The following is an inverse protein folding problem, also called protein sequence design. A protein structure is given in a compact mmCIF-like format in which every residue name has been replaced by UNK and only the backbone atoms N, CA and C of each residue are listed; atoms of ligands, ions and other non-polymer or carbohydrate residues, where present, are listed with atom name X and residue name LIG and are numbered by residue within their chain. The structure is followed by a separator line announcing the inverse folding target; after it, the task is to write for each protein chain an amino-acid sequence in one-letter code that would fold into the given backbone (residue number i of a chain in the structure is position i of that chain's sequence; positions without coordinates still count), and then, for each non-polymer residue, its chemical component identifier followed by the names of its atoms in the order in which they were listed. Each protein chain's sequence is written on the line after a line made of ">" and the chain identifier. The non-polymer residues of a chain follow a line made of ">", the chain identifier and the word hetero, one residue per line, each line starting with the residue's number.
data_IF_218711353632
#
_entry.id   IF_218711353632
#
_cell.length_a   1.000
_cell.length_b   1.000
_cell.length_c   1.000
_cell.angle_alpha   90.00
_cell.angle_beta   90.00
_cell.angle_gamma   90.00
#
_symmetry.space_group_name_H-M   'P 1'
#
loop_
_entity.id
_entity.type
_entity.pdbx_description
1 polymer ?
#
# COMPACT_ATOMS: atom_id res chain seq x y z
N UNK A 1 -65.33 -34.78 -9.57
CA UNK A 1 -64.31 -35.85 -8.54
C UNK A 1 -63.15 -35.38 -8.40
N UNK A 2 -62.14 -35.54 -7.86
CA UNK A 2 -60.53 -34.86 -7.18
C UNK A 2 -60.38 -33.47 -7.60
N UNK A 3 -60.07 -32.70 -7.08
CA UNK A 3 -58.94 -32.41 -5.99
C UNK A 3 -57.27 -32.30 -6.60
N UNK A 4 -56.76 -32.00 -6.52
CA UNK A 4 -56.19 -30.34 -5.95
C UNK A 4 -55.02 -29.76 -6.29
N UNK A 5 -54.64 -28.70 -6.05
CA UNK A 5 -53.92 -27.35 -5.40
C UNK A 5 -52.81 -27.33 -6.17
N UNK A 6 -52.08 -26.03 -6.60
CA UNK A 6 -52.21 -24.84 -6.02
C UNK A 6 -51.51 -24.23 -7.10
N UNK A 7 -51.29 -23.07 -6.85
CA UNK A 7 -51.34 -21.57 -7.00
C UNK A 7 -50.37 -20.69 -6.31
N UNK A 8 -49.15 -19.56 -7.29
CA UNK A 8 -48.35 -19.32 -7.09
C UNK A 8 -48.47 -17.97 -5.81
N UNK A 9 -47.11 -17.90 -4.96
CA UNK A 9 -46.72 -16.71 -4.89
C UNK A 9 -45.68 -16.49 -4.07
N UNK A 10 -44.90 -15.24 -4.37
CA UNK A 10 -43.88 -14.61 -3.81
C UNK A 10 -44.39 -13.30 -3.02
N UNK A 11 -43.47 -12.20 -2.41
CA UNK A 11 -42.64 -12.31 -1.35
C UNK A 11 -42.96 -12.02 0.38
N UNK A 12 -41.93 -12.38 0.99
CA UNK A 12 -41.42 -11.10 2.27
C UNK A 12 -41.02 -11.52 3.30
N UNK A 13 -39.74 -11.44 3.72
CA UNK A 13 -39.45 -10.82 5.40
C UNK A 13 -39.60 -11.96 6.37
N UNK A 14 -38.00 -12.27 7.19
CA UNK A 14 -37.95 -12.11 8.41
C UNK A 14 -37.40 -13.58 8.77
N UNK A 15 -35.84 -13.40 9.75
CA UNK A 15 -35.79 -14.35 10.68
C UNK A 15 -35.92 -15.63 11.44
N UNK A 16 -35.07 -16.66 12.19
CA UNK A 16 -33.78 -16.36 12.76
C UNK A 16 -33.03 -18.01 12.16
N UNK A 17 -32.08 -17.95 13.09
CA UNK A 17 -30.97 -18.72 13.33
C UNK A 17 -29.71 -19.34 12.41
N UNK A 18 -28.63 -18.92 12.19
CA UNK A 18 -27.64 -18.71 13.28
C UNK A 18 -26.98 -20.16 12.97
N UNK A 19 -25.59 -20.28 12.17
CA UNK A 19 -24.61 -21.12 12.79
C UNK A 19 -23.22 -20.21 11.83
N UNK A 20 -22.54 -19.65 13.26
CA UNK A 20 -21.17 -18.50 13.15
C UNK A 20 -20.09 -19.94 12.09
N UNK A 21 -19.61 -19.05 11.36
CA UNK A 21 -18.00 -19.01 10.57
C UNK A 21 -17.52 -17.38 11.20
N UNK A 22 -16.67 -17.85 11.88
CA UNK A 22 -16.34 -16.42 12.62
C UNK A 22 -15.29 -15.44 11.57
N UNK A 23 -15.70 -14.41 11.74
CA UNK A 23 -14.64 -13.67 10.34
C UNK A 23 -14.69 -12.80 11.34
N UNK A 24 -13.71 -12.63 12.53
CA UNK A 24 -13.21 -11.10 13.50
C UNK A 24 -12.54 -10.14 12.11
N UNK A 25 -13.27 -9.70 11.59
CA UNK A 25 -12.78 -8.80 11.12
C UNK A 25 -12.52 -7.75 12.35
N UNK A 26 -11.41 -7.55 12.92
CA UNK A 26 -10.83 -6.45 13.98
C UNK A 26 -11.15 -4.62 12.90
N UNK A 27 -11.92 -4.27 13.99
CA UNK A 27 -12.32 -2.91 13.81
C UNK A 27 -11.05 -2.65 13.12
N UNK A 28 -10.96 -1.61 12.18
CA UNK A 28 -9.75 -0.79 11.85
C UNK A 28 -9.61 0.44 13.05
N UNK A 29 -8.57 0.03 13.80
CA UNK A 29 -8.51 0.69 15.39
C UNK A 29 -8.04 2.29 14.82
N UNK A 30 -9.66 2.51 15.29
CA UNK A 30 -10.20 3.98 15.89
C UNK A 30 -9.22 4.44 16.54
N UNK A 31 -8.84 5.89 15.87
CA UNK A 31 -7.29 7.28 17.11
C UNK A 31 -7.94 6.72 18.10
N UNK A 32 -7.28 6.07 19.22
CA UNK A 32 -7.39 5.87 20.65
C UNK A 32 -6.12 6.04 21.04
N UNK A 33 -5.25 7.17 21.26
CA UNK A 33 -4.19 6.82 22.49
C UNK A 33 -4.15 6.34 23.77
N UNK A 34 -4.24 5.00 23.51
CA UNK A 34 -3.69 4.02 24.78
C UNK A 34 -2.05 4.01 24.36
N UNK A 35 -1.58 4.95 25.60
CA UNK A 35 -0.18 4.85 25.75
C UNK A 35 -0.03 3.12 26.47
N UNK A 36 -1.17 2.39 26.59
CA UNK A 36 -0.66 0.90 27.08
C UNK A 36 0.17 0.05 26.48
N UNK A 37 1.32 -0.34 26.62
CA UNK A 37 2.14 -1.17 25.99
C UNK A 37 1.50 -2.34 25.17
N UNK A 38 1.38 -2.31 24.07
CA UNK A 38 0.53 -4.05 23.16
C UNK A 38 1.09 -4.89 23.89
N UNK A 39 0.86 -5.92 23.98
CA UNK A 39 1.49 -7.59 24.80
C UNK A 39 2.38 -7.81 23.38
N UNK A 40 1.80 -7.12 21.97
CA UNK A 40 3.30 -7.31 21.02
C UNK A 40 4.83 -6.29 21.13
N UNK A 41 4.67 -5.85 21.62
CA UNK A 41 5.58 -4.80 21.88
C UNK A 41 7.42 -4.64 21.51
N UNK A 42 7.49 -5.82 22.55
CA UNK A 42 8.49 -6.73 23.04
C UNK A 42 8.56 -7.48 22.05
N UNK A 43 8.61 -8.10 20.82
CA UNK A 43 8.11 -8.69 19.23
C UNK A 43 9.12 -7.92 18.20
N UNK A 44 10.20 -8.71 17.53
CA UNK A 44 10.99 -8.18 16.73
C UNK A 44 10.48 -7.26 15.84
N UNK A 45 10.53 -6.69 15.01
CA UNK A 45 10.10 -6.15 13.86
C UNK A 45 10.07 -7.17 12.79
N UNK A 46 9.07 -8.19 12.40
CA UNK A 46 8.88 -8.83 11.10
C UNK A 46 8.76 -7.85 9.55
N UNK A 47 9.91 -8.18 9.24
CA UNK A 47 9.73 -7.30 7.93
C UNK A 47 9.34 -8.94 7.08
N UNK A 48 8.24 -8.43 6.29
CA UNK A 48 7.55 -9.64 5.08
C UNK A 48 8.32 -9.07 3.69
N UNK A 49 8.91 -10.60 3.40
CA UNK A 49 9.46 -10.61 2.22
C UNK A 49 9.04 -9.85 1.18
N UNK A 50 9.35 -8.69 0.66
CA UNK A 50 8.37 -7.59 -0.27
C UNK A 50 8.10 -8.19 -1.03
N UNK A 51 6.93 -8.30 -1.60
CA UNK A 51 6.52 -8.93 -2.83
C UNK A 51 6.81 -8.05 -3.96
N UNK A 52 7.64 -9.21 -5.03
CA UNK A 52 8.03 -8.46 -6.04
C UNK A 52 7.11 -8.34 -7.11
N UNK A 53 6.43 -6.85 -6.95
CA UNK A 53 5.16 -7.02 -7.64
C UNK A 53 5.49 -6.70 -9.28
N UNK A 54 6.60 -6.42 -9.58
CA UNK A 54 7.33 -5.84 -10.43
C UNK A 54 7.35 -7.54 -11.66
N UNK A 55 7.87 -8.03 -10.94
CA UNK A 55 7.98 -9.65 -11.94
C UNK A 55 6.10 -10.52 -11.21
N UNK A 56 5.36 -10.14 -10.66
CA UNK A 56 4.31 -10.44 -10.42
C UNK A 56 3.12 -9.93 -11.68
N UNK A 57 3.66 -8.65 -11.63
CA UNK A 57 2.87 -7.90 -12.52
C UNK A 57 3.19 -8.23 -13.99
N UNK A 58 4.59 -8.92 -14.37
CA UNK A 58 4.86 -9.60 -15.63
C UNK A 58 4.43 -10.55 -15.74
N UNK A 59 4.70 -11.40 -14.87
CA UNK A 59 3.89 -13.01 -14.99
C UNK A 59 1.98 -12.75 -15.09
N UNK A 60 1.68 -12.05 -14.26
CA UNK A 60 0.53 -11.68 -14.51
C UNK A 60 0.04 -11.27 -15.92
N UNK A 61 0.45 -10.11 -16.65
CA UNK A 61 0.69 -9.56 -18.06
C UNK A 61 0.60 -11.28 -19.07
N UNK A 62 1.39 -12.10 -18.88
CA UNK A 62 2.07 -12.63 -20.16
C UNK A 62 0.40 -13.81 -19.68
N UNK A 63 0.17 -14.41 -18.62
CA UNK A 63 -0.42 -15.31 -17.84
C UNK A 63 -1.75 -14.79 -18.74
N UNK A 64 -2.35 -13.46 -18.64
CA UNK A 64 -3.82 -12.66 -19.29
C UNK A 64 -3.31 -12.83 -20.63
N UNK A 65 -2.54 -12.71 -21.43
CA UNK A 65 -2.08 -12.87 -22.96
C UNK A 65 -2.47 -14.40 -23.34
N UNK A 66 -1.90 -15.51 -22.19
CA UNK A 66 -2.15 -16.46 -22.96
C UNK A 66 -3.30 -17.39 -22.65
N UNK A 67 -4.12 -16.83 -21.86
CA UNK A 67 -5.71 -16.86 -21.16
C UNK A 67 -6.81 -16.33 -22.32
N UNK A 68 -5.75 -15.26 -23.18
CA UNK A 68 -6.40 -15.09 -24.33
C UNK A 68 -6.71 -13.40 -24.61
N UNK A 69 -6.47 -12.55 -23.43
CA UNK A 69 -6.46 -11.40 -23.23
C UNK A 69 -5.75 -10.30 -24.57
N UNK A 70 -6.26 -9.83 -25.44
CA UNK A 70 -5.59 -8.28 -26.27
C UNK A 70 -4.08 -8.40 -25.74
N UNK A 71 -3.26 -8.09 -26.24
CA UNK A 71 -2.09 -7.38 -25.69
C UNK A 71 -2.02 -6.31 -25.24
N UNK A 72 -3.28 -5.16 -25.83
CA UNK A 72 -3.03 -4.08 -26.33
C UNK A 72 -4.39 -3.66 -25.24
N UNK A 73 -4.61 -4.42 -24.43
CA UNK A 73 -5.33 -4.16 -23.21
C UNK A 73 -5.20 -4.49 -22.06
N UNK A 74 -3.66 -4.84 -22.17
CA UNK A 74 -3.06 -5.09 -21.11
C UNK A 74 -1.53 -3.83 -20.60
N UNK A 75 -1.42 -3.18 -20.46
CA UNK A 75 0.18 -2.68 -20.18
C UNK A 75 0.53 -2.58 -18.83
N UNK A 76 1.86 -2.35 -18.77
CA UNK A 76 2.58 -2.39 -17.02
C UNK A 76 2.65 -1.05 -17.46
N UNK A 77 2.59 -0.27 -16.21
CA UNK A 77 3.18 0.95 -15.08
C UNK A 77 4.11 1.61 -16.02
N UNK A 78 5.19 0.83 -16.52
CA UNK A 78 6.53 1.50 -16.89
C UNK A 78 5.88 2.06 -18.18
N UNK A 79 5.20 1.41 -18.89
CA UNK A 79 5.01 1.45 -20.66
C UNK A 79 4.21 2.63 -20.95
N UNK A 80 3.35 3.33 -19.68
CA UNK A 80 2.48 4.09 -19.80
C UNK A 80 3.17 5.50 -20.73
N UNK A 81 4.40 6.15 -20.04
CA UNK A 81 5.20 6.91 -20.85
C UNK A 81 5.06 6.75 -22.28
N UNK A 82 4.86 5.40 -23.17
CA UNK A 82 5.29 5.50 -24.22
C UNK A 82 3.84 5.70 -24.61
N UNK A 83 2.73 6.17 -24.34
CA UNK A 83 1.36 5.95 -24.26
C UNK A 83 1.38 7.88 -24.30
N UNK A 84 2.04 8.21 -23.27
CA UNK A 84 2.43 9.75 -23.58
C UNK A 84 3.31 10.10 -23.19
N UNK A 85 4.21 10.37 -24.12
CA UNK A 85 5.86 10.65 -24.83
C UNK A 85 5.46 12.25 -24.83
N UNK A 86 6.88 12.99 -23.74
CA UNK A 86 7.04 14.24 -23.21
C UNK A 86 7.66 14.78 -24.40
N UNK A 87 6.61 16.57 -24.79
CA UNK A 87 7.06 16.91 -26.16
C UNK A 87 7.91 18.05 -25.89
N UNK A 88 9.24 18.12 -26.63
CA UNK A 88 10.03 19.11 -26.83
C UNK A 88 9.12 20.74 -26.42
N UNK A 89 9.57 21.42 -25.78
CA UNK A 89 8.79 22.40 -25.34
C UNK A 89 7.66 22.81 -24.88
N UNK A 90 7.10 21.61 -24.19
CA UNK A 90 5.62 21.20 -23.96
C UNK A 90 5.67 22.51 -22.22
N UNK A 91 4.81 22.70 -21.83
CA UNK A 91 4.66 23.21 -20.63
C UNK A 91 4.00 22.55 -19.77
N UNK A 92 4.80 22.49 -18.60
CA UNK A 92 3.30 21.37 -17.36
C UNK A 92 2.70 21.41 -17.18
N UNK A 93 1.65 22.79 -17.39
CA UNK A 93 0.17 22.20 -17.27
C UNK A 93 -0.32 21.65 -18.59
N UNK A 94 0.11 21.85 -19.88
CA UNK A 94 -0.21 20.92 -21.38
C UNK A 94 -0.04 19.76 -21.22
N UNK A 95 1.33 19.26 -20.82
CA UNK A 95 1.91 17.81 -20.31
C UNK A 95 0.63 17.04 -19.78
N UNK A 96 0.48 17.81 -18.41
CA UNK A 96 -0.36 17.53 -17.37
C UNK A 96 -1.84 17.55 -17.76
N UNK A 97 -2.73 17.78 -18.38
CA UNK A 97 -3.82 18.14 -19.02
C UNK A 97 -4.12 16.96 -20.22
N UNK A 98 -3.03 17.03 -21.17
CA UNK A 98 -2.74 15.88 -22.06
C UNK A 98 -2.64 13.93 -21.46
N UNK A 99 -2.02 14.24 -20.32
CA UNK A 99 -1.54 13.44 -19.57
C UNK A 99 -3.13 12.55 -19.30
N UNK A 100 -3.59 13.45 -18.49
CA UNK A 100 -4.95 13.01 -18.15
C UNK A 100 -6.07 12.38 -19.05
N UNK A 101 -6.01 13.13 -20.37
CA UNK A 101 -6.86 13.17 -21.84
C UNK A 101 -6.76 11.72 -21.93
N UNK A 102 -5.33 11.20 -22.25
CA UNK A 102 -4.80 10.18 -22.60
C UNK A 102 -4.96 8.71 -21.57
N UNK A 103 -5.22 9.14 -20.03
CA UNK A 103 -5.55 8.27 -19.43
C UNK A 103 -6.63 7.73 -19.46
N UNK A 104 -7.08 8.76 -19.16
CA UNK A 104 -8.87 8.55 -19.29
C UNK A 104 -9.41 7.73 -20.52
N UNK A 105 -8.69 8.39 -21.70
CA UNK A 105 -9.46 7.08 -23.02
C UNK A 105 -8.52 5.65 -22.95
N UNK A 106 -7.48 5.73 -22.24
CA UNK A 106 -6.78 4.32 -21.72
C UNK A 106 -8.25 3.56 -21.04
N UNK A 107 -8.36 4.14 -19.75
CA UNK A 107 -9.55 3.90 -18.83
C UNK A 107 -10.71 3.44 -19.72
N UNK A 108 -11.17 4.19 -20.23
CA UNK A 108 -12.68 4.27 -21.10
C UNK A 108 -12.59 3.14 -22.14
N UNK A 109 -11.52 2.85 -22.98
CA UNK A 109 -11.28 1.28 -23.45
C UNK A 109 -11.61 0.26 -22.54
N UNK A 110 -11.20 -0.05 -21.25
CA UNK A 110 -10.97 -0.88 -20.31
C UNK A 110 -9.72 -1.93 -20.02
N UNK A 111 -8.50 -0.50 -20.81
CA UNK A 111 -6.86 -1.02 -20.56
C UNK A 111 -6.60 -1.45 -18.98
N UNK A 112 -6.45 -2.69 -19.01
CA UNK A 112 -5.74 -3.10 -17.34
C UNK A 112 -4.47 -2.41 -17.16
N UNK A 113 -3.51 -1.28 -16.35
CA UNK A 113 -2.64 -1.09 -16.25
C UNK A 113 -2.22 -1.90 -14.82
N UNK A 114 -0.96 -2.51 -14.95
CA UNK A 114 -0.39 -3.42 -14.00
C UNK A 114 0.58 -2.91 -13.32
N UNK A 115 0.97 -2.68 -12.06
CA UNK A 115 1.66 -2.03 -11.70
C UNK A 115 3.03 -2.45 -11.80
N UNK A 116 3.89 -2.78 -12.28
CA UNK A 116 5.28 -2.86 -12.07
C UNK A 116 6.74 -2.16 -11.75
N UNK A 117 6.25 -1.30 -11.38
CA UNK A 117 7.33 -0.41 -10.80
C UNK A 117 7.00 0.33 -8.93
N UNK A 118 6.34 -0.94 -8.87
CA UNK A 118 6.19 -0.96 -6.94
C UNK A 118 7.47 -2.14 -6.87
N UNK A 119 8.41 -2.64 -6.33
CA UNK A 119 9.64 -3.77 -5.79
C UNK A 119 9.04 -4.32 -4.37
N UNK A 120 8.24 -3.68 -3.55
CA UNK A 120 8.57 -4.13 -2.52
C UNK A 120 7.54 -2.96 -1.32
N UNK A 121 6.69 -4.28 -0.60
CA UNK A 121 5.41 -3.37 0.35
C UNK A 121 6.40 -2.59 1.24
N UNK A 122 6.85 -1.06 0.41
CA UNK A 122 7.38 -0.43 1.36
C UNK A 122 7.16 0.23 2.80
N UNK A 123 7.38 -0.88 3.78
CA UNK A 123 7.47 -0.58 4.97
C UNK A 123 8.60 1.04 5.08
N UNK A 124 8.20 1.94 5.81
CA UNK A 124 9.39 2.87 6.24
C UNK A 124 10.42 2.78 6.92
N UNK A 125 11.37 2.26 6.20
CA UNK A 125 12.32 1.75 7.21
C UNK A 125 13.71 2.57 7.34
N UNK A 126 13.84 3.92 6.99
CA UNK A 126 14.83 4.78 6.89
C UNK A 126 14.06 6.71 7.09
N UNK A 127 14.63 7.06 8.37
CA UNK A 127 14.04 8.11 8.79
C UNK A 127 15.05 8.66 8.39
N UNK A 128 14.72 9.98 7.83
CA UNK A 128 16.08 11.17 7.74
C UNK A 128 15.55 12.21 8.40
N UNK A 129 16.67 12.96 9.30
CA UNK A 129 16.62 14.36 10.27
C UNK A 129 16.81 15.61 9.16
N UNK A 130 16.36 16.65 9.65
CA UNK A 130 16.76 18.01 8.68
C UNK A 130 18.17 17.95 8.79
N UNK A 131 19.22 17.84 9.73
CA UNK A 131 20.51 17.75 10.29
C UNK A 131 21.22 16.56 9.85
N UNK A 132 20.27 15.56 8.63
CA UNK A 132 21.26 14.84 8.24
C UNK A 132 21.44 13.69 8.63
N UNK A 133 21.06 13.59 9.92
CA UNK A 133 21.07 11.64 10.86
C UNK A 133 20.30 11.18 10.36
N UNK A 134 20.34 9.96 10.08
CA UNK A 134 19.73 9.06 9.25
C UNK A 134 19.35 7.89 10.17
N UNK A 135 17.71 7.27 10.43
CA UNK A 135 17.95 6.12 11.53
C UNK A 135 17.75 4.82 10.48
N UNK A 136 18.01 3.98 10.55
CA UNK A 136 17.46 2.96 9.52
C UNK A 136 16.52 1.42 11.17
N UNK A 137 15.49 1.18 11.31
CA UNK A 137 14.07 0.81 11.71
C UNK A 137 14.23 -0.99 10.67
N UNK A 138 14.81 -0.51 9.82
CA UNK A 138 14.77 -1.71 8.35
C UNK A 138 14.81 -3.18 9.06
N UNK A 139 14.99 -3.92 7.99
CA UNK A 139 14.77 -5.43 8.23
C UNK A 139 16.57 -5.68 8.80
N UNK A 140 16.74 -6.02 9.95
CA UNK A 140 17.80 -6.12 10.66
C UNK A 140 18.82 -5.39 11.30
N UNK A 141 17.72 -4.20 11.93
CA UNK A 141 18.07 -3.29 12.89
C UNK A 141 18.27 -3.40 14.06
N UNK A 142 17.57 -4.84 14.57
CA UNK A 142 16.71 -5.43 15.29
C UNK A 142 16.04 -4.54 16.31
N UNK A 143 15.11 -3.37 15.76
CA UNK A 143 14.24 -3.14 16.32
C UNK A 143 13.06 -3.96 16.84
N UNK A 144 12.11 -3.60 18.13
CA UNK A 144 10.78 -4.43 18.37
C UNK A 144 9.51 -3.40 17.70
N UNK A 145 8.51 -3.99 17.33
CA UNK A 145 7.67 -3.28 17.37
C UNK A 145 7.18 -2.13 18.19
N UNK A 146 7.49 -1.75 19.63
CA UNK A 146 7.21 -1.18 20.11
C UNK A 146 7.81 -0.19 20.04
N UNK A 147 9.49 -0.31 20.24
CA UNK A 147 10.27 0.72 19.61
C UNK A 147 10.30 1.08 18.02
N UNK A 148 9.69 0.93 17.03
CA UNK A 148 8.70 1.46 15.92
C UNK A 148 7.75 2.45 15.93
N UNK A 149 6.74 1.73 16.99
CA UNK A 149 5.92 2.92 17.06
C UNK A 149 6.52 4.21 17.83
N UNK A 150 6.69 4.26 18.80
CA UNK A 150 7.11 5.03 20.06
C UNK A 150 8.19 5.98 18.86
N UNK A 151 9.66 5.02 17.92
CA UNK A 151 10.35 5.98 17.28
C UNK A 151 9.36 6.95 16.14
N UNK A 152 8.64 6.36 15.48
CA UNK A 152 7.68 7.07 14.53
C UNK A 152 6.61 7.45 15.01
N UNK A 153 5.98 7.42 16.51
CA UNK A 153 5.27 9.00 16.99
C UNK A 153 6.61 10.14 17.46
N UNK A 154 7.51 9.77 18.07
CA UNK A 154 8.57 10.66 18.57
C UNK A 154 9.25 11.51 17.08
N UNK A 155 9.10 10.81 15.93
CA UNK A 155 9.86 11.37 14.82
C UNK A 155 8.66 12.18 14.15
N UNK A 156 7.61 11.66 14.26
CA UNK A 156 6.54 12.55 13.75
C UNK A 156 6.30 13.95 14.42
N UNK A 157 6.34 13.92 15.60
CA UNK A 157 6.03 14.89 17.06
C UNK A 157 7.28 16.09 16.56
N UNK A 158 8.68 15.59 16.15
CA UNK A 158 9.24 16.08 15.96
C UNK A 158 9.29 17.17 14.73
N UNK A 159 8.80 16.75 13.50
CA UNK A 159 8.75 17.16 12.47
C UNK A 159 7.51 18.45 12.77
N UNK A 160 6.80 17.43 13.10
CA UNK A 160 5.66 18.87 13.25
C UNK A 160 6.05 20.11 13.64
N UNK A 161 7.11 19.89 15.28
CA UNK A 161 7.71 20.93 16.16
C UNK A 161 8.43 22.17 15.51
N UNK A 162 8.86 21.58 13.80
CA UNK A 162 9.69 22.38 13.15
C UNK A 162 10.94 23.18 13.84
N UNK A 163 11.89 22.33 15.06
CA UNK A 163 12.68 22.68 15.67
C UNK A 163 13.24 21.05 15.92
N UNK A 164 14.90 21.58 15.92
CA UNK A 164 15.81 20.75 16.02
C UNK A 164 15.97 20.23 17.89
N UNK A 165 14.94 19.12 17.71
CA UNK A 165 14.68 18.76 19.39
C UNK A 165 16.21 17.74 19.29
N UNK A 166 16.50 17.53 20.82
CA UNK A 166 17.45 16.70 20.99
C UNK A 166 17.48 15.30 20.86
N UNK A 167 17.79 14.24 20.25
CA UNK A 167 17.88 12.76 19.87
C UNK A 167 17.88 12.04 20.72
N UNK A 168 16.34 11.31 21.66
CA UNK A 168 16.88 10.76 22.67
C UNK A 168 17.52 9.50 22.52
N UNK A 169 18.51 9.17 23.79
CA UNK A 169 19.51 8.51 23.90
C UNK A 169 19.15 6.76 23.26
N UNK A 170 17.59 6.59 23.86
CA UNK A 170 17.07 5.14 22.74
C UNK A 170 17.30 4.93 21.52
N UNK A 171 17.37 6.06 21.04
CA UNK A 171 17.20 5.67 19.38
C UNK A 171 18.08 5.77 18.34
N UNK A 172 19.53 6.57 19.29
CA UNK A 172 20.97 6.75 18.96
C UNK A 172 21.31 5.28 18.63
N UNK A 173 20.86 3.96 18.97
CA UNK A 173 20.82 2.55 18.27
C UNK A 173 21.06 2.54 17.33
N UNK A 174 19.77 3.29 16.35
CA UNK A 174 19.13 3.13 15.20
C UNK A 174 19.67 3.91 14.44
N UNK A 175 20.86 4.49 14.53
CA UNK A 175 20.98 5.50 13.95
C UNK A 175 22.10 5.24 13.14
N UNK A 176 22.20 5.00 11.84
CA UNK A 176 23.19 4.98 10.57
C UNK A 176 23.72 5.70 9.96
N UNK A 177 24.90 5.74 9.68
CA UNK A 177 25.45 6.44 8.85
C UNK A 177 24.72 6.31 7.13
N UNK A 178 24.51 7.43 7.12
CA UNK A 178 23.61 7.67 5.69
C UNK A 178 24.12 6.70 4.46
N UNK A 179 22.83 6.12 4.04
CA UNK A 179 23.63 5.19 2.57
C UNK A 179 24.14 6.22 1.86
N UNK A 180 25.29 5.91 1.35
CA UNK A 180 26.24 6.47 0.43
C UNK A 180 25.23 5.83 -1.16
N UNK A 181 24.81 6.96 -2.01
CA UNK A 181 24.28 5.99 -3.48
C UNK A 181 25.54 5.39 -3.48
N UNK A 182 25.32 4.10 -4.29
CA UNK A 182 26.24 2.99 -4.82
C UNK A 182 26.24 3.25 -6.05
#
# INVERSE_FOLDING_TARGET
>A
MKEITAVPMIPEQKDLDQRSGMTHSEPAQAHGDDEVPHDSDDEPMIYVTPRDYATSARQERDRLIDEGADPDSVILQSEVRNHVPRREGESPADFAKRYAEIMNAIIGRGVSILGDMCTADVVASGFETEDGRFFDLGPGSGATKGEFREFSQWFSEMLEAGQRQEVPEKWLKLEKPHPREI
#
